data_IF_499939705179
#
_entry.id   IF_499939705179
#
_cell.length_a   1.000
_cell.length_b   1.000
_cell.length_c   1.000
_cell.angle_alpha   90.00
_cell.angle_beta   90.00
_cell.angle_gamma   90.00
#
_symmetry.space_group_name_H-M   'P 1'
#
loop_
_entity.id
_entity.type
_entity.pdbx_description
1 polymer ?
#
# COMPACT_ATOMS: atom_id res chain seq x y z
N UNK A 1 -24.92 28.74 18.30
CA UNK A 1 -23.59 28.40 18.02
C UNK A 1 -23.89 27.60 16.80
N UNK A 2 -23.30 28.23 15.60
CA UNK A 2 -24.18 27.37 14.43
C UNK A 2 -22.74 26.79 14.06
N UNK A 3 -22.65 25.18 14.02
CA UNK A 3 -22.43 23.85 13.99
C UNK A 3 -21.94 24.29 12.57
N UNK A 4 -20.33 24.71 11.92
CA UNK A 4 -19.70 24.63 11.11
C UNK A 4 -20.11 23.62 9.99
N UNK A 5 -21.07 23.71 8.98
CA UNK A 5 -21.08 22.53 8.38
C UNK A 5 -19.84 22.49 7.35
N UNK A 6 -18.95 20.89 8.02
CA UNK A 6 -18.35 20.81 7.43
C UNK A 6 -18.28 19.77 6.05
N UNK A 7 -18.55 20.37 4.86
CA UNK A 7 -18.28 19.66 3.25
C UNK A 7 -17.55 18.77 3.10
N UNK A 8 -17.65 17.26 4.17
CA UNK A 8 -16.96 16.26 3.79
C UNK A 8 -16.77 16.19 2.58
N UNK A 9 -16.41 16.33 1.51
CA UNK A 9 -15.88 15.96 -0.04
C UNK A 9 -15.57 14.41 0.12
N UNK A 10 -16.80 13.39 -0.49
CA UNK A 10 -16.64 11.85 -0.84
C UNK A 10 -16.59 11.44 -2.29
N UNK A 11 -16.20 10.46 -2.60
CA UNK A 11 -16.06 9.97 -3.52
C UNK A 11 -16.23 8.13 -3.52
N UNK A 12 -17.30 8.40 -4.44
CA UNK A 12 -17.60 6.62 -4.02
C UNK A 12 -17.38 5.96 -4.97
N UNK A 13 -16.99 4.47 -4.77
CA UNK A 13 -16.68 3.67 -6.10
C UNK A 13 -17.10 2.29 -5.73
N UNK A 14 -17.76 1.81 -6.76
CA UNK A 14 -18.33 0.39 -6.49
C UNK A 14 -16.89 -0.57 -7.04
N UNK A 15 -16.88 -1.28 -6.43
CA UNK A 15 -16.43 -2.69 -6.62
C UNK A 15 -16.45 -3.46 -7.16
N UNK A 16 -15.98 -4.06 -8.58
CA UNK A 16 -16.98 -5.20 -9.20
C UNK A 16 -15.96 -6.50 -8.74
N UNK A 17 -17.53 -7.24 -8.52
CA UNK A 17 -17.41 -8.22 -8.38
C UNK A 17 -16.94 -9.82 -8.35
N UNK A 18 -16.21 -9.35 -9.26
CA UNK A 18 -14.62 -10.29 -9.56
C UNK A 18 -13.58 -10.10 -8.81
N UNK A 19 -13.51 -9.14 -8.12
CA UNK A 19 -12.74 -8.66 -7.06
C UNK A 19 -12.81 -9.15 -5.72
N UNK A 20 -12.23 -9.86 -4.76
CA UNK A 20 -12.36 -10.33 -3.61
C UNK A 20 -11.77 -8.97 -2.95
N UNK A 21 -12.49 -8.90 -1.91
CA UNK A 21 -12.09 -7.70 -1.08
C UNK A 21 -11.15 -8.15 -0.16
N UNK A 22 -10.25 -9.07 0.26
CA UNK A 22 -9.60 -9.59 1.03
C UNK A 22 -8.10 -9.19 0.18
N UNK A 23 -8.54 -9.75 -0.87
CA UNK A 23 -7.33 -9.27 -1.93
C UNK A 23 -6.88 -7.54 -2.32
N UNK A 24 -7.87 -6.82 -2.44
CA UNK A 24 -8.25 -5.80 -2.31
C UNK A 24 -7.33 -4.96 -1.06
N UNK A 25 -7.78 -5.38 -0.15
CA UNK A 25 -7.55 -4.33 1.23
C UNK A 25 -5.80 -4.96 1.68
N UNK A 26 -5.95 -6.59 1.41
CA UNK A 26 -4.59 -7.19 1.81
C UNK A 26 -4.18 -7.15 3.52
N UNK A 27 -3.21 -7.79 4.05
CA UNK A 27 -3.20 -8.00 5.52
C UNK A 27 -2.98 -6.66 6.08
N UNK A 28 -4.10 -6.36 7.16
CA UNK A 28 -3.97 -4.98 7.76
C UNK A 28 -3.85 -3.90 7.26
N UNK A 29 -4.78 -3.68 5.71
CA UNK A 29 -4.69 -2.56 5.01
C UNK A 29 -3.50 -2.36 4.10
N UNK A 30 -2.30 -3.27 3.74
CA UNK A 30 -1.20 -3.09 3.31
C UNK A 30 -1.28 -2.36 2.10
N UNK A 31 -2.36 -2.96 1.32
CA UNK A 31 -2.74 -2.57 -0.04
C UNK A 31 -2.88 -0.93 -0.14
N UNK A 32 -3.68 -0.96 0.76
CA UNK A 32 -4.62 0.97 0.41
C UNK A 32 -3.55 1.40 1.48
N UNK A 33 -2.93 1.31 2.44
CA UNK A 33 -2.25 2.27 3.30
C UNK A 33 -1.55 2.94 2.50
N UNK A 34 -0.57 2.77 1.41
CA UNK A 34 0.44 3.49 0.40
C UNK A 34 -0.09 4.31 -0.26
N UNK A 35 -1.66 4.01 -0.78
CA UNK A 35 -2.22 4.95 -1.20
C UNK A 35 -2.71 6.07 -0.76
N UNK A 36 -3.26 5.83 0.99
CA UNK A 36 -3.69 6.78 1.71
C UNK A 36 -2.31 7.55 2.16
N UNK A 37 -1.51 7.14 2.26
CA UNK A 37 -0.22 7.87 2.78
C UNK A 37 0.25 9.27 1.32
N UNK A 38 0.41 8.75 0.13
CA UNK A 38 0.74 9.56 -1.07
C UNK A 38 -0.33 10.59 -1.31
N UNK A 39 -1.42 10.22 -1.46
CA UNK A 39 -2.90 11.11 -1.62
C UNK A 39 -2.78 11.71 -0.48
N UNK A 40 -2.71 11.37 0.90
CA UNK A 40 -3.18 11.68 2.21
C UNK A 40 -4.72 11.84 2.48
N UNK A 41 -5.51 11.12 1.88
CA UNK A 41 -6.93 10.91 1.95
C UNK A 41 -7.02 9.65 2.44
N UNK A 42 -8.51 9.48 3.08
CA UNK A 42 -8.79 8.80 4.19
C UNK A 42 -9.80 8.00 3.22
N UNK A 43 -9.36 6.44 2.97
CA UNK A 43 -10.21 5.55 2.35
C UNK A 43 -10.79 4.37 2.82
N UNK A 44 -12.08 4.38 3.02
CA UNK A 44 -12.80 3.32 3.78
C UNK A 44 -13.37 1.76 2.56
N UNK A 45 -13.08 0.87 3.35
CA UNK A 45 -13.82 -0.37 2.47
C UNK A 45 -15.48 -0.80 2.96
N UNK A 46 -16.66 -0.35 2.04
CA UNK A 46 -17.96 -0.51 2.64
C UNK A 46 -18.11 -2.00 2.12
N UNK A 47 -18.14 -3.33 2.79
CA UNK A 47 -18.42 -4.85 2.30
C UNK A 47 -19.75 -5.10 2.84
N UNK A 48 -20.75 -4.39 3.87
CA UNK A 48 -22.23 -4.39 3.79
C UNK A 48 -22.65 -4.49 2.34
N UNK A 49 -22.85 -3.39 1.75
CA UNK A 49 -23.47 -3.28 0.70
C UNK A 49 -22.85 -4.00 -0.59
N UNK A 50 -24.14 -3.85 -1.71
CA UNK A 50 -24.10 -5.28 -2.68
C UNK A 50 -24.38 -4.70 -3.91
N UNK A 51 -23.65 -3.97 -5.13
CA UNK A 51 -22.19 -4.20 -4.97
C UNK A 51 -21.55 -3.49 -3.61
N UNK A 52 -20.64 -3.97 -3.13
CA UNK A 52 -19.62 -3.50 -2.05
C UNK A 52 -18.55 -2.04 -2.95
N UNK A 53 -18.42 -0.98 -1.81
CA UNK A 53 -18.20 0.34 -2.43
C UNK A 53 -16.73 0.67 -1.75
N UNK A 54 -15.94 1.68 -2.27
CA UNK A 54 -14.89 2.34 -2.01
C UNK A 54 -15.26 3.63 -0.85
N UNK A 55 -15.01 4.32 -0.68
CA UNK A 55 -15.00 5.86 0.17
C UNK A 55 -14.14 6.09 0.28
N UNK A 56 -13.59 7.70 -0.75
CA UNK A 56 -12.28 7.93 -0.47
C UNK A 56 -13.03 9.06 -0.10
N UNK A 57 -12.70 10.19 0.91
CA UNK A 57 -12.72 11.28 1.70
C UNK A 57 -11.63 11.81 2.08
N UNK A 58 -11.88 13.12 2.26
CA UNK A 58 -11.23 14.40 2.10
C UNK A 58 -11.08 15.21 3.44
N UNK A 59 -10.16 15.24 4.36
CA UNK A 59 -10.17 16.43 5.56
C UNK A 59 -10.12 18.21 5.16
N UNK A 60 -11.02 19.07 4.73
CA UNK A 60 -10.83 20.27 4.26
C UNK A 60 -9.44 21.15 5.43
N UNK A 61 -9.49 20.36 6.76
CA UNK A 61 -8.53 21.35 7.26
C UNK A 61 -7.40 21.41 7.25
N UNK A 62 -6.48 20.58 6.67
CA UNK A 62 -5.52 20.31 5.72
C UNK A 62 -5.29 20.85 4.21
N UNK A 63 -4.62 22.10 4.07
CA UNK A 63 -4.26 23.27 3.64
C UNK A 63 -3.58 21.79 2.24
N UNK A 64 -3.37 22.78 1.05
CA UNK A 64 -3.20 21.94 -0.15
C UNK A 64 -1.76 20.63 -0.55
N UNK A 65 -2.01 19.93 -1.52
CA UNK A 65 -2.60 20.66 -2.86
C UNK A 65 -4.21 21.04 -2.92
N UNK A 66 -4.67 21.50 -4.04
CA UNK A 66 -5.68 21.18 -4.81
C UNK A 66 -6.54 19.80 -4.43
N UNK A 67 -7.65 20.20 -3.96
CA UNK A 67 -8.18 18.73 -3.57
C UNK A 67 -8.65 17.93 -4.80
N UNK A 68 -9.02 18.58 -6.11
CA UNK A 68 -9.68 17.64 -7.15
C UNK A 68 -8.65 16.56 -7.55
N UNK A 69 -7.17 17.51 -7.19
CA UNK A 69 -5.77 16.30 -8.10
C UNK A 69 -5.75 15.25 -6.84
N UNK A 70 -6.18 15.39 -5.86
CA UNK A 70 -5.60 14.51 -4.82
C UNK A 70 -7.12 13.47 -4.64
N UNK A 71 -8.08 13.29 -5.07
CA UNK A 71 -9.41 12.64 -4.98
C UNK A 71 -9.21 11.85 -6.48
N UNK A 72 -8.47 12.35 -7.84
CA UNK A 72 -8.97 11.73 -8.37
C UNK A 72 -7.18 11.23 -8.94
N UNK A 73 -5.86 11.36 -7.74
CA UNK A 73 -5.08 11.09 -8.06
C UNK A 73 -5.57 9.36 -7.06
N UNK A 74 -5.93 9.25 -6.06
CA UNK A 74 -6.39 8.15 -5.23
C UNK A 74 -7.70 7.31 -6.22
N UNK A 75 -8.29 7.64 -6.82
CA UNK A 75 -9.39 7.19 -7.92
C UNK A 75 -8.56 6.08 -9.11
N UNK A 76 -7.69 7.08 -9.63
CA UNK A 76 -6.69 6.34 -10.30
C UNK A 76 -5.57 5.48 -9.80
N UNK A 77 -4.75 5.74 -8.65
CA UNK A 77 -4.48 4.66 -7.78
C UNK A 77 -5.19 3.09 -7.56
N UNK A 78 -6.44 3.31 -7.19
CA UNK A 78 -7.31 2.26 -6.58
C UNK A 78 -8.21 1.60 -8.04
N UNK A 79 -8.27 2.54 -9.01
CA UNK A 79 -8.38 1.76 -10.65
C UNK A 79 -7.46 0.86 -10.81
N UNK A 80 -6.09 1.32 -11.12
CA UNK A 80 -4.65 0.60 -11.08
C UNK A 80 -4.38 -0.67 -10.26
N UNK A 81 -5.21 -0.61 -8.69
CA UNK A 81 -4.83 -1.49 -7.78
C UNK A 81 -5.63 -2.93 -8.12
N UNK A 82 -7.28 -2.43 -8.30
CA UNK A 82 -7.88 -3.17 -8.76
C UNK A 82 -7.85 -3.99 -10.10
N UNK A 83 -7.11 -3.61 -11.50
CA UNK A 83 -7.14 -3.91 -12.65
C UNK A 83 -6.02 -4.79 -12.60
N UNK A 84 -4.85 -4.75 -11.33
CA UNK A 84 -3.70 -5.66 -11.09
C UNK A 84 -4.34 -6.62 -10.68
N UNK A 85 -5.64 -6.97 -9.44
CA UNK A 85 -6.04 -8.19 -8.47
C UNK A 85 -6.54 -8.85 -9.89
N UNK A 86 -7.51 -8.33 -10.65
CA UNK A 86 -7.97 -8.94 -11.51
C UNK A 86 -7.39 -9.22 -12.79
N UNK A 87 -6.25 -8.96 -13.00
CA UNK A 87 -5.28 -9.67 -14.20
C UNK A 87 -4.85 -10.43 -13.61
N UNK A 88 -4.31 -10.88 -11.78
CA UNK A 88 -3.53 -12.07 -11.61
C UNK A 88 -3.83 -13.26 -11.67
N UNK A 89 -5.58 -13.15 -11.64
CA UNK A 89 -5.77 -14.38 -11.36
C UNK A 89 -5.66 -15.17 -12.98
N UNK A 90 -5.60 -14.08 -13.71
CA UNK A 90 -5.42 -14.96 -15.65
C UNK A 90 -3.86 -15.40 -16.37
N UNK A 91 -3.04 -14.65 -15.06
CA UNK A 91 -1.44 -14.47 -16.06
C UNK A 91 -0.68 -15.75 -15.32
N UNK A 92 -0.58 -16.92 -15.98
CA UNK A 92 0.69 -17.44 -15.56
C UNK A 92 2.16 -16.15 -16.02
N UNK A 93 2.90 -16.28 -15.21
CA UNK A 93 3.89 -15.36 -14.84
C UNK A 93 4.92 -15.21 -15.90
N UNK A 94 4.85 -13.90 -16.75
CA UNK A 94 5.67 -13.38 -17.70
C UNK A 94 6.68 -12.21 -16.74
N UNK A 95 7.50 -12.51 -16.39
CA UNK A 95 8.77 -11.17 -15.80
C UNK A 95 8.65 -10.32 -16.60
N UNK A 96 8.39 -9.32 -15.77
CA UNK A 96 8.79 -7.77 -16.71
C UNK A 96 8.87 -7.19 -15.71
N UNK A 97 10.87 -6.96 -15.48
CA UNK A 97 11.59 -6.45 -14.62
C UNK A 97 11.11 -4.62 -15.15
N UNK A 98 11.27 -4.40 -14.32
CA UNK A 98 11.86 -2.61 -13.67
C UNK A 98 12.74 -2.27 -12.43
N UNK A 99 13.34 -1.95 -13.26
CA UNK A 99 15.10 -1.88 -12.28
C UNK A 99 15.35 -0.91 -11.08
N UNK A 100 15.37 -1.22 -9.94
CA UNK A 100 16.67 -0.56 -9.22
C UNK A 100 16.33 0.79 -8.45
N UNK A 101 16.34 0.24 -7.25
CA UNK A 101 17.11 1.47 -5.99
C UNK A 101 16.92 1.00 -5.02
N UNK A 102 17.13 -0.41 -4.43
CA UNK A 102 18.59 -0.36 -3.61
C UNK A 102 17.80 0.32 -1.93
N UNK A 103 17.91 -0.26 -0.34
CA UNK A 103 18.63 -1.55 -0.12
C UNK A 103 18.06 -2.37 0.81
N UNK A 104 18.65 -4.00 0.93
CA UNK A 104 17.94 -4.95 1.69
C UNK A 104 18.76 -4.47 3.01
N UNK A 105 18.33 -5.25 3.90
CA UNK A 105 18.98 -5.71 5.19
C UNK A 105 18.15 -6.09 6.50
N UNK A 106 17.57 -7.44 6.18
CA UNK A 106 17.04 -8.42 7.13
C UNK A 106 18.06 -8.47 7.87
N UNK A 107 18.09 -8.56 9.42
CA UNK A 107 18.18 -9.49 10.28
C UNK A 107 18.05 -11.38 9.76
N UNK A 108 19.70 -11.85 9.61
CA UNK A 108 19.93 -13.51 10.26
C UNK A 108 20.98 -13.69 9.70
N UNK A 109 22.60 -13.25 10.67
CA UNK A 109 23.00 -14.23 10.62
C UNK A 109 23.79 -14.79 12.44
N UNK A 110 22.71 -14.90 12.67
CA UNK A 110 23.84 -15.59 14.29
C UNK A 110 24.26 -17.70 14.18
N UNK A 111 25.41 -17.49 14.72
CA UNK A 111 25.78 -18.76 14.44
C UNK A 111 26.65 -19.34 12.83
N UNK A 112 27.48 -18.46 13.03
CA UNK A 112 28.69 -20.11 13.10
C UNK A 112 29.89 -18.81 12.51
N UNK A 113 31.37 -19.51 12.83
CA UNK A 113 32.55 -18.94 13.25
C UNK A 113 32.56 -18.08 14.22
N UNK A 114 32.71 -18.73 15.42
CA UNK A 114 33.58 -18.90 16.50
C UNK A 114 34.34 -19.99 16.29
N UNK A 115 35.80 -19.74 15.63
CA UNK A 115 36.79 -20.90 15.53
C UNK A 115 37.96 -19.95 14.63
N UNK A 116 39.35 -19.80 14.82
CA UNK A 116 39.92 -18.95 13.64
C UNK A 116 40.32 -18.10 14.50
N UNK A 117 40.42 -17.68 15.51
CA UNK A 117 41.42 -16.59 16.58
C UNK A 117 42.06 -16.97 17.39
N UNK A 118 42.44 -18.17 17.52
CA UNK A 118 43.64 -19.21 18.59
C UNK A 118 44.60 -19.33 18.05
N UNK A 119 45.25 -19.20 16.79
CA UNK A 119 46.45 -19.72 16.59
C UNK A 119 47.36 -18.58 15.62
N UNK A 120 47.35 -17.72 16.48
CA UNK A 120 48.89 -16.98 16.14
C UNK A 120 49.02 -16.34 17.45
N UNK A 121 49.45 -17.35 18.65
CA UNK A 121 50.39 -16.93 19.18
C UNK A 121 51.32 -18.40 19.58
N UNK A 122 52.74 -18.42 19.33
CA UNK A 122 53.50 -19.42 19.06
C UNK A 122 54.01 -19.02 17.43
N UNK A 123 55.48 -18.95 17.72
CA UNK A 123 56.69 -19.07 16.17
C UNK A 123 56.79 -18.09 15.82
N UNK A 124 57.08 -16.53 16.13
CA UNK A 124 58.96 -16.87 16.12
C UNK A 124 59.32 -16.66 17.10
N UNK A 125 60.14 -17.50 18.10
CA UNK A 125 61.17 -17.38 19.17
C UNK A 125 62.69 -16.86 17.96
#
# INVERSE_FOLDING_TARGET
MQKSKQTNKKLSIPIPQNIVISKLVGRKGCNLKPIVEKTGTHIYVNSKESPAKIEVRINEKKEIPLFDNRINDAFNRLTDLMNKISKQGNKKVDKVKKSKKERKGKKEKKKALKKVESERSLKEV
#
